data_IF_491827603794
#
_entry.id   IF_491827603794
#
_cell.length_a   1.000
_cell.length_b   1.000
_cell.length_c   1.000
_cell.angle_alpha   90.00
_cell.angle_beta   90.00
_cell.angle_gamma   90.00
#
_symmetry.space_group_name_H-M   'P 1'
#
loop_
_entity.id
_entity.type
_entity.pdbx_description
1 polymer ?
#
# COMPACT_ATOMS: atom_id res chain seq x y z
N UNK A 1 22.96 1.71 -15.86
CA UNK A 1 22.31 1.87 -17.57
C UNK A 1 21.32 1.49 -18.17
N UNK A 2 21.04 2.44 -18.40
CA UNK A 2 19.68 2.49 -18.98
C UNK A 2 19.80 1.55 -20.09
N UNK A 3 19.33 0.05 -20.33
CA UNK A 3 19.06 -0.49 -21.52
C UNK A 3 17.97 0.08 -22.21
N UNK A 4 18.45 0.25 -23.56
CA UNK A 4 16.98 0.44 -24.23
C UNK A 4 16.10 -0.57 -24.24
N UNK A 5 14.81 -0.09 -23.87
CA UNK A 5 13.58 -0.90 -23.75
C UNK A 5 13.32 -2.21 -24.83
N UNK A 6 13.73 -2.01 -25.92
CA UNK A 6 14.12 -3.39 -26.87
C UNK A 6 14.65 -4.34 -26.39
N UNK A 7 15.91 -4.03 -26.09
CA UNK A 7 17.05 -4.67 -25.78
C UNK A 7 16.32 -5.55 -24.64
N UNK A 8 15.49 -5.37 -23.60
CA UNK A 8 14.92 -6.28 -22.91
C UNK A 8 14.18 -7.32 -22.77
N UNK A 9 13.53 -7.23 -24.03
CA UNK A 9 12.27 -8.31 -24.30
C UNK A 9 13.19 -9.51 -25.09
N UNK A 10 14.42 -9.06 -25.98
CA UNK A 10 15.18 -9.95 -26.70
C UNK A 10 16.25 -10.71 -25.65
N UNK A 11 16.52 -9.89 -24.96
CA UNK A 11 17.40 -10.37 -23.13
C UNK A 11 16.96 -11.52 -22.66
N UNK A 12 15.18 -11.62 -22.74
CA UNK A 12 14.06 -11.98 -21.89
C UNK A 12 14.09 -12.92 -22.56
N UNK A 13 14.20 -13.24 -24.20
CA UNK A 13 14.18 -14.03 -24.87
C UNK A 13 14.65 -15.22 -25.03
N UNK A 14 15.85 -14.58 -24.82
CA UNK A 14 17.55 -15.47 -25.12
C UNK A 14 18.03 -15.91 -23.42
N UNK A 15 17.07 -15.43 -22.35
CA UNK A 15 17.75 -15.99 -21.25
C UNK A 15 16.91 -17.11 -20.91
N UNK A 16 15.19 -17.07 -21.50
CA UNK A 16 13.95 -18.16 -20.80
C UNK A 16 13.91 -19.40 -22.07
N UNK A 17 15.11 -20.42 -21.41
CA UNK A 17 15.26 -21.02 -22.43
C UNK A 17 14.68 -22.55 -21.47
N UNK A 18 13.76 -22.05 -20.55
CA UNK A 18 13.30 -23.16 -19.74
C UNK A 18 11.90 -22.48 -19.04
N UNK A 19 10.92 -23.27 -18.47
CA UNK A 19 9.81 -22.99 -18.15
C UNK A 19 10.18 -21.88 -17.09
N UNK A 20 9.12 -20.52 -16.81
CA UNK A 20 9.45 -19.42 -16.19
C UNK A 20 8.28 -18.90 -15.39
N UNK A 21 8.04 -19.11 -14.40
CA UNK A 21 6.87 -18.16 -13.50
C UNK A 21 7.12 -16.71 -13.54
N UNK A 22 6.12 -15.80 -14.11
CA UNK A 22 6.90 -14.22 -13.22
C UNK A 22 5.68 -13.89 -12.71
N UNK A 23 5.86 -13.37 -11.00
CA UNK A 23 4.84 -13.25 -10.42
C UNK A 23 4.67 -11.36 -10.67
N UNK A 24 3.95 -11.00 -10.57
CA UNK A 24 3.39 -9.25 -11.14
C UNK A 24 2.78 -9.06 -9.77
N UNK A 25 3.04 -8.58 -8.64
CA UNK A 25 2.84 -7.92 -7.23
C UNK A 25 2.36 -6.42 -7.56
N UNK A 26 1.25 -5.89 -6.99
CA UNK A 26 0.81 -4.91 -7.01
C UNK A 26 0.62 -4.21 -8.63
N UNK A 27 -0.36 -4.97 -9.42
CA UNK A 27 -0.29 -5.01 -11.07
C UNK A 27 -1.40 -3.58 -11.64
N UNK A 28 -2.04 -3.20 -11.04
CA UNK A 28 -3.28 -2.26 -10.86
C UNK A 28 -2.72 -1.48 -11.79
N UNK A 29 -1.61 -0.71 -11.92
CA UNK A 29 -0.84 0.18 -12.81
C UNK A 29 -0.52 -0.85 -14.05
N UNK A 30 -0.40 -1.83 -14.49
CA UNK A 30 0.05 -2.47 -15.53
C UNK A 30 -0.47 -1.95 -16.21
N UNK A 31 -1.59 -2.25 -16.75
CA UNK A 31 -2.50 -1.99 -17.60
C UNK A 31 -2.12 -0.47 -18.75
N UNK A 32 -1.44 0.01 -18.16
CA UNK A 32 -1.04 1.79 -18.05
C UNK A 32 0.08 1.85 -18.88
N UNK A 33 0.84 0.44 -18.82
CA UNK A 33 2.50 0.10 -19.87
C UNK A 33 2.28 -0.58 -20.83
N UNK A 34 3.28 -0.80 -21.44
CA UNK A 34 3.32 -1.90 -22.17
C UNK A 34 4.04 -2.98 -21.90
N UNK A 35 4.69 -3.34 -20.89
CA UNK A 35 4.95 -4.15 -19.41
C UNK A 35 4.58 -6.03 -20.00
N UNK A 36 2.85 -5.61 -20.02
CA UNK A 36 2.49 -6.97 -20.29
C UNK A 36 2.46 -7.46 -21.53
N UNK A 37 2.36 -6.69 -22.67
CA UNK A 37 2.30 -7.14 -24.22
C UNK A 37 4.12 -7.50 -24.22
N UNK A 38 4.60 -7.40 -23.83
CA UNK A 38 6.60 -7.64 -23.80
C UNK A 38 6.64 -8.56 -23.08
N UNK A 39 5.98 -9.05 -21.88
CA UNK A 39 6.46 -10.48 -21.54
C UNK A 39 5.47 -11.46 -22.04
N UNK A 40 4.49 -11.37 -22.59
CA UNK A 40 3.46 -12.24 -23.04
C UNK A 40 3.93 -12.92 -24.24
N UNK A 41 5.20 -12.02 -25.48
CA UNK A 41 5.52 -12.72 -26.25
C UNK A 41 6.91 -13.42 -26.19
N UNK A 42 7.31 -13.48 -25.01
CA UNK A 42 7.99 -14.50 -24.22
C UNK A 42 8.03 -16.26 -24.03
N UNK A 43 8.19 -16.88 -25.35
CA UNK A 43 7.92 -18.39 -25.21
C UNK A 43 8.73 -18.66 -23.21
N UNK A 44 7.78 -19.88 -23.23
CA UNK A 44 8.13 -20.89 -21.70
C UNK A 44 7.95 -19.86 -20.56
N UNK A 45 7.03 -18.72 -20.71
CA UNK A 45 6.92 -17.17 -20.19
C UNK A 45 4.89 -17.55 -19.33
N UNK A 46 5.04 -17.61 -18.21
CA UNK A 46 3.36 -17.64 -17.37
C UNK A 46 3.75 -16.55 -16.41
N UNK A 47 2.81 -15.95 -16.42
CA UNK A 47 2.75 -14.81 -15.85
C UNK A 47 1.90 -14.76 -14.79
N UNK A 48 1.43 -14.47 -13.42
CA UNK A 48 0.83 -14.81 -12.44
C UNK A 48 0.53 -13.17 -12.36
N UNK A 49 -1.05 -12.47 -11.95
CA UNK A 49 -1.10 -11.17 -11.90
C UNK A 49 -1.90 -11.07 -10.79
N UNK A 50 -1.57 -10.38 -9.46
CA UNK A 50 -2.16 -10.50 -8.34
C UNK A 50 -2.67 -8.27 -8.60
N UNK A 51 -3.98 -8.01 -8.21
CA UNK A 51 -4.25 -7.38 -8.54
C UNK A 51 -6.00 -6.75 -7.47
N UNK A 52 -6.49 -5.74 -7.23
CA UNK A 52 -7.46 -5.64 -6.62
C UNK A 52 -9.30 -5.46 -7.32
N UNK A 53 -8.96 -5.70 -8.56
CA UNK A 53 -10.23 -5.63 -9.16
C UNK A 53 -9.80 -6.10 -10.40
N UNK A 54 -9.85 -7.61 -10.41
CA UNK A 54 -9.89 -8.45 -11.69
C UNK A 54 -10.45 -7.60 -13.32
N UNK A 55 -11.75 -7.15 -12.77
CA UNK A 55 -12.57 -7.19 -14.04
C UNK A 55 -12.31 -5.62 -14.33
N UNK A 56 -12.24 -4.88 -13.53
CA UNK A 56 -11.44 -3.35 -14.22
C UNK A 56 -10.15 -3.77 -14.77
N UNK A 57 -9.12 -4.62 -14.07
CA UNK A 57 -8.34 -4.08 -14.68
C UNK A 57 -8.02 -5.04 -15.93
N UNK A 58 -8.61 -6.26 -16.18
CA UNK A 58 -8.82 -7.15 -17.56
C UNK A 58 -9.94 -6.05 -18.64
N UNK A 59 -10.49 -4.82 -18.40
CA UNK A 59 -11.32 -4.10 -18.83
C UNK A 59 -10.22 -2.80 -19.52
N UNK A 60 -9.05 -2.43 -18.66
CA UNK A 60 -8.45 -2.05 -19.46
C UNK A 60 -7.06 -2.63 -20.23
N UNK A 61 -7.03 -3.56 -20.38
CA UNK A 61 -6.23 -4.38 -21.53
C UNK A 61 -6.78 -4.40 -22.59
N UNK A 62 -6.04 -4.14 -23.61
CA UNK A 62 -5.90 -3.64 -25.24
C UNK A 62 -6.57 -5.69 -25.98
N UNK A 63 -7.53 -5.35 -26.65
CA UNK A 63 -8.36 -6.71 -27.05
C UNK A 63 -7.33 -7.39 -27.73
N UNK A 64 -5.94 -6.96 -28.41
CA UNK A 64 -4.89 -8.14 -28.84
C UNK A 64 -4.37 -9.11 -27.42
N UNK A 65 -4.43 -8.20 -26.20
CA UNK A 65 -3.40 -9.17 -24.80
C UNK A 65 -4.95 -10.17 -24.51
N UNK A 66 -5.87 -9.36 -24.67
CA UNK A 66 -7.07 -10.14 -24.10
C UNK A 66 -7.65 -11.46 -24.97
N UNK A 67 -7.11 -11.93 -26.20
CA UNK A 67 -7.10 -12.86 -27.58
C UNK A 67 -6.23 -13.93 -27.27
N UNK A 68 -4.97 -13.26 -26.54
CA UNK A 68 -4.23 -14.15 -26.57
C UNK A 68 -3.45 -15.13 -25.21
N UNK A 69 -4.07 -14.29 -24.07
CA UNK A 69 -4.47 -14.77 -22.69
C UNK A 69 -5.29 -15.34 -22.38
N UNK A 70 -4.82 -16.73 -21.99
CA UNK A 70 -5.79 -17.22 -20.99
C UNK A 70 -6.02 -17.26 -19.79
N UNK A 71 -7.05 -16.21 -19.34
CA UNK A 71 -6.99 -16.19 -17.62
C UNK A 71 -7.51 -17.06 -17.16
N UNK A 72 -6.87 -17.16 -15.68
CA UNK A 72 -7.86 -18.07 -14.59
C UNK A 72 -7.74 -17.31 -13.51
N UNK A 73 -9.20 -17.12 -12.90
CA UNK A 73 -9.34 -16.17 -12.08
C UNK A 73 -9.32 -16.91 -10.96
N UNK A 74 -8.64 -15.93 -9.65
CA UNK A 74 -8.57 -17.04 -8.22
C UNK A 74 -9.32 -15.62 -7.47
N UNK A 75 -9.72 -15.56 -6.93
CA UNK A 75 -10.65 -14.66 -5.78
C UNK A 75 -9.86 -15.16 -4.67
N UNK A 76 -9.62 -13.76 -3.71
CA UNK A 76 -9.29 -14.26 -2.80
C UNK A 76 -10.61 -13.17 -1.66
N UNK A 77 -11.39 -13.67 -0.96
CA UNK A 77 -12.24 -13.43 -0.18
C UNK A 77 -11.42 -13.00 1.39
N UNK A 78 -12.31 -12.68 2.13
CA UNK A 78 -11.80 -12.12 3.80
C UNK A 78 -12.00 -13.37 4.21
N UNK A 79 -11.09 -13.77 5.20
CA UNK A 79 -11.09 -14.88 6.12
C UNK A 79 -11.90 -14.84 7.04
N UNK A 80 -13.19 -15.75 7.31
CA UNK A 80 -13.83 -15.93 8.49
C UNK A 80 -12.98 -15.84 9.68
N UNK A 81 -13.67 -15.71 10.86
CA UNK A 81 -13.15 -14.88 12.17
C UNK A 81 -12.14 -16.35 12.79
N UNK A 82 -13.33 -17.62 12.42
CA UNK A 82 -12.10 -18.88 13.14
C UNK A 82 -10.42 -19.24 12.18
N UNK A 83 -10.62 -19.14 10.88
CA UNK A 83 -9.95 -18.99 9.88
C UNK A 83 -8.47 -17.67 10.24
N UNK A 84 -8.98 -16.55 10.32
CA UNK A 84 -7.95 -15.89 10.70
C UNK A 84 -7.68 -15.85 12.64
N UNK A 85 -8.28 -16.21 13.29
CA UNK A 85 -7.68 -16.73 14.47
C UNK A 85 -6.98 -17.94 14.30
N UNK A 86 -6.85 -18.79 13.54
CA UNK A 86 -5.70 -19.94 12.97
C UNK A 86 -4.34 -19.32 12.75
N UNK A 87 -4.65 -18.13 11.98
CA UNK A 87 -3.67 -17.12 11.28
C UNK A 87 -2.68 -16.86 12.11
N UNK A 88 -3.73 -16.01 13.55
CA UNK A 88 -2.81 -15.58 14.11
C UNK A 88 -2.54 -16.07 15.46
N UNK A 89 -3.28 -17.27 15.37
CA UNK A 89 -2.60 -18.06 16.58
C UNK A 89 -1.37 -18.43 16.28
N UNK A 90 -1.27 -19.36 14.82
CA UNK A 90 0.65 -19.57 14.43
C UNK A 90 1.23 -18.51 14.52
N UNK A 91 1.04 -17.14 14.23
CA UNK A 91 1.99 -16.28 15.00
C UNK A 91 2.46 -15.57 16.18
N UNK A 92 1.49 -16.32 17.04
CA UNK A 92 1.70 -15.85 18.63
C UNK A 92 2.44 -17.15 18.94
N UNK A 93 2.23 -18.26 18.68
CA UNK A 93 3.12 -19.32 18.83
C UNK A 93 4.70 -19.17 18.28
N UNK A 94 4.63 -18.35 17.65
CA UNK A 94 6.15 -17.87 16.88
C UNK A 94 6.69 -17.01 17.59
N UNK A 95 6.09 -16.04 18.01
CA UNK A 95 6.31 -14.98 18.28
C UNK A 95 6.28 -13.96 19.62
N UNK A 96 5.23 -14.90 20.39
CA UNK A 96 5.08 -14.49 21.97
C UNK A 96 5.15 -16.08 22.86
N UNK A 97 5.35 -15.43 24.17
CA UNK A 97 5.39 -16.68 25.13
C UNK A 97 4.50 -17.72 25.20
N UNK A 98 4.31 -18.88 25.57
CA UNK A 98 3.62 -19.51 25.67
C UNK A 98 2.61 -19.56 26.55
N UNK A 99 1.10 -19.46 26.52
CA UNK A 99 -0.34 -19.03 27.25
C UNK A 99 -0.15 -17.59 27.52
N UNK A 100 0.64 -16.04 26.68
CA UNK A 100 0.01 -14.93 27.21
C UNK A 100 -1.16 -14.56 26.59
N UNK A 101 -1.73 -15.77 25.67
CA UNK A 101 -3.04 -14.61 24.81
C UNK A 101 -3.82 -16.22 24.56
N UNK A 102 -5.46 -15.90 24.80
CA UNK A 102 -6.32 -16.56 24.74
C UNK A 102 -6.76 -17.08 23.02
N UNK A 103 -7.52 -18.07 22.64
CA UNK A 103 -7.72 -18.16 21.49
C UNK A 103 -8.93 -17.23 21.40
N UNK A 104 -10.09 -16.91 22.70
CA UNK A 104 -11.20 -16.10 22.49
C UNK A 104 -10.45 -14.54 22.21
N UNK A 105 -9.91 -14.28 22.88
CA UNK A 105 -8.80 -13.08 22.51
C UNK A 105 -8.53 -12.71 20.98
N UNK A 106 -7.92 -13.99 20.21
CA UNK A 106 -7.31 -14.17 18.90
C UNK A 106 -8.86 -13.79 17.75
N UNK A 107 -9.44 -14.77 18.37
CA UNK A 107 -11.04 -14.15 17.63
C UNK A 107 -11.56 -13.18 17.70
N UNK A 108 -11.86 -12.19 19.12
CA UNK A 108 -12.02 -11.15 19.37
C UNK A 108 -11.09 -10.00 18.28
N UNK A 109 -10.04 -10.03 18.42
CA UNK A 109 -8.84 -9.55 16.98
C UNK A 109 -9.48 -9.53 15.75
N UNK A 110 -9.94 -10.78 15.32
CA UNK A 110 -10.35 -11.41 13.96
C UNK A 110 -11.63 -11.05 13.73
N UNK A 111 -12.49 -11.36 14.66
CA UNK A 111 -13.59 -10.39 13.87
C UNK A 111 -13.87 -8.87 13.91
N UNK A 112 -13.00 -8.02 15.04
CA UNK A 112 -13.07 -6.84 15.03
C UNK A 112 -12.30 -6.47 13.74
N UNK A 113 -11.31 -7.01 13.25
CA UNK A 113 -10.88 -6.46 12.11
C UNK A 113 -11.16 -7.18 10.54
N UNK A 114 -12.48 -7.69 11.24
CA UNK A 114 -12.99 -8.32 9.33
C UNK A 114 -12.18 -9.00 8.99
N UNK A 115 -11.98 -10.17 8.89
CA UNK A 115 -11.31 -10.57 8.29
C UNK A 115 -9.70 -10.39 7.59
N UNK A 116 -9.54 -9.36 8.05
CA UNK A 116 -8.36 -8.53 6.94
C UNK A 116 -7.21 -9.39 7.95
N UNK A 117 -6.34 -10.02 7.57
CA UNK A 117 -5.08 -10.69 8.16
C UNK A 117 -3.91 -9.65 8.70
N UNK A 118 -3.66 -8.73 7.69
CA UNK A 118 -2.58 -7.47 7.78
C UNK A 118 -3.28 -6.89 9.07
N UNK A 119 -4.20 -6.44 9.24
CA UNK A 119 -4.85 -5.57 10.44
C UNK A 119 -4.72 -6.32 11.26
N UNK A 120 -5.21 -7.40 11.71
CA UNK A 120 -5.31 -8.49 12.69
C UNK A 120 -3.93 -8.81 12.95
N UNK A 121 -3.13 -9.23 12.11
CA UNK A 121 -1.67 -9.41 12.66
C UNK A 121 -0.96 -8.42 13.29
N UNK A 122 -1.12 -7.19 12.60
CA UNK A 122 -0.48 -5.88 13.77
C UNK A 122 -1.57 -5.51 14.74
N UNK A 123 -2.92 -5.82 14.77
CA UNK A 123 -3.34 -5.64 16.15
C UNK A 123 -2.74 -6.76 17.08
N UNK A 124 -2.53 -7.95 16.76
CA UNK A 124 -2.16 -8.51 17.72
C UNK A 124 -0.56 -8.51 18.25
N UNK A 125 0.55 -7.94 17.60
CA UNK A 125 1.39 -6.91 17.91
C UNK A 125 1.34 -6.56 18.67
N UNK A 126 0.59 -5.36 18.13
CA UNK A 126 -0.14 -4.35 19.45
C UNK A 126 -0.17 -4.09 20.78
N UNK A 127 -1.44 -5.00 20.91
CA UNK A 127 -1.68 -5.63 22.16
C UNK A 127 -0.53 -6.40 22.65
N UNK A 128 0.53 -6.95 22.52
CA UNK A 128 1.48 -7.82 22.90
C UNK A 128 2.34 -6.47 23.31
N UNK A 129 2.84 -5.45 22.78
CA UNK A 129 3.42 -4.25 23.43
C UNK A 129 2.96 -3.41 24.18
N UNK A 130 1.32 -3.26 24.05
CA UNK A 130 0.75 -2.32 25.37
C UNK A 130 0.57 -3.22 26.78
N UNK A 131 0.78 -4.59 26.96
CA UNK A 131 0.97 -5.48 27.40
C UNK A 131 2.22 -5.31 28.45
N UNK A 132 3.38 -5.03 27.34
CA UNK A 132 4.86 -5.15 27.74
C UNK A 132 4.27 -3.72 28.01
N UNK A 133 4.03 -2.34 28.30
CA UNK A 133 4.44 -1.16 28.18
C UNK A 133 3.80 -1.02 29.74
N UNK A 134 2.47 -1.95 29.86
CA UNK A 134 1.75 -2.23 31.13
C UNK A 134 2.48 -2.84 32.20
N UNK A 135 3.58 -3.47 31.61
CA UNK A 135 3.89 -4.74 32.74
C UNK A 135 3.08 -6.22 33.38
N UNK A 136 2.08 -6.26 31.93
CA UNK A 136 1.45 -7.61 32.44
C UNK A 136 2.03 -8.37 32.15
N UNK A 137 1.60 -9.71 32.77
CA UNK A 137 2.35 -10.84 32.45
C UNK A 137 1.86 -11.45 31.43
N UNK A 138 0.29 -11.27 31.06
CA UNK A 138 -0.70 -12.04 29.98
C UNK A 138 -1.34 -10.93 28.84
N UNK A 139 -1.72 -10.93 27.42
CA UNK A 139 -2.33 -9.63 27.41
C UNK A 139 -3.49 -9.47 27.58
N UNK A 140 -4.30 -8.60 28.36
CA UNK A 140 -5.44 -8.61 28.57
C UNK A 140 -6.48 -7.78 27.69
N UNK A 141 -7.63 -7.88 28.03
CA UNK A 141 -8.77 -7.51 27.34
C UNK A 141 -8.37 -5.78 26.53
N UNK A 142 -8.05 -5.07 27.56
CA UNK A 142 -7.68 -3.94 27.89
C UNK A 142 -6.24 -3.77 26.48
N UNK A 143 -5.64 -4.14 26.61
CA UNK A 143 -4.53 -3.94 26.01
C UNK A 143 -4.85 -4.54 24.15
N UNK A 144 -5.87 -5.43 24.24
CA UNK A 144 -6.69 -5.18 23.03
C UNK A 144 -6.88 -4.50 22.02
N UNK A 145 -7.88 -3.96 23.37
CA UNK A 145 -8.90 -2.95 22.93
C UNK A 145 -8.21 -1.54 22.91
N UNK A 146 -7.21 -1.51 22.98
CA UNK A 146 -6.62 -0.19 22.45
C UNK A 146 -5.36 -0.67 21.60
N UNK A 147 -5.39 -1.51 21.13
CA UNK A 147 -4.12 -2.29 20.30
C UNK A 147 -4.67 -1.57 18.72
N UNK A 148 -6.18 -1.84 18.37
CA UNK A 148 -6.92 -1.80 16.94
C UNK A 148 -6.59 0.14 16.51
N UNK A 149 -6.54 0.92 17.14
CA UNK A 149 -6.24 2.29 16.83
C UNK A 149 -4.18 2.77 16.77
N UNK A 150 -3.72 2.00 18.16
CA UNK A 150 -2.50 1.62 17.52
C UNK A 150 -2.08 1.27 15.92
N UNK A 151 -2.34 -0.27 15.83
CA UNK A 151 -1.98 -0.62 14.78
C UNK A 151 -2.34 -0.13 13.55
N UNK A 152 -3.67 0.27 13.39
CA UNK A 152 -4.16 1.36 12.52
C UNK A 152 -3.11 2.53 11.70
N UNK A 153 -2.53 3.11 13.06
CA UNK A 153 -1.65 4.14 12.64
C UNK A 153 -0.18 3.54 12.45
N UNK A 154 0.08 2.04 13.00
CA UNK A 154 1.51 1.79 12.65
C UNK A 154 1.47 1.48 11.49
N UNK A 155 0.32 1.06 10.63
CA UNK A 155 -0.56 0.64 9.86
C UNK A 155 0.28 1.57 8.43
N UNK A 156 -0.24 3.01 8.58
CA UNK A 156 -0.35 3.79 8.13
C UNK A 156 0.74 4.94 7.95
N UNK A 157 1.62 4.73 8.95
CA UNK A 157 3.17 4.35 9.00
C UNK A 157 4.49 4.04 8.42
N UNK A 158 3.81 2.92 8.43
CA UNK A 158 4.40 1.30 7.07
C UNK A 158 4.31 2.31 5.53
N UNK A 159 3.17 2.22 5.03
CA UNK A 159 2.80 2.08 4.25
C UNK A 159 3.06 4.10 3.50
N UNK A 160 3.19 5.12 4.31
CA UNK A 160 3.77 6.13 3.71
C UNK A 160 5.45 6.23 4.05
N UNK A 161 5.97 5.05 4.86
CA UNK A 161 7.18 4.85 4.50
C UNK A 161 7.72 4.19 3.58
N UNK A 162 7.39 2.95 2.83
CA UNK A 162 6.74 2.61 1.72
C UNK A 162 7.02 3.75 0.36
N UNK A 163 6.35 4.67 0.43
CA UNK A 163 5.98 5.52 -0.57
C UNK A 163 7.64 6.23 -1.23
N UNK A 164 7.38 6.17 -2.14
CA UNK A 164 8.59 7.04 -2.78
C UNK A 164 8.67 9.14 -2.25
N UNK A 165 9.67 9.47 -2.18
CA UNK A 165 10.33 10.97 -1.23
C UNK A 165 8.55 12.08 -2.23
N UNK A 166 8.08 11.55 -3.82
CA UNK A 166 7.37 12.60 -3.70
C UNK A 166 5.61 12.83 -3.66
N UNK A 167 5.65 11.48 -2.91
CA UNK A 167 4.36 11.10 -2.64
C UNK A 167 4.31 11.57 -0.89
N UNK A 168 5.44 10.88 -0.05
CA UNK A 168 5.34 11.66 1.37
C UNK A 168 5.71 13.34 1.45
N UNK A 169 5.89 13.69 0.51
CA UNK A 169 5.93 15.28 0.27
C UNK A 169 4.13 15.75 0.02
N UNK A 170 3.79 15.23 -0.78
CA UNK A 170 2.26 15.58 -1.08
C UNK A 170 1.52 15.17 0.20
N UNK A 171 1.45 13.95 0.62
CA UNK A 171 0.98 13.76 1.67
C UNK A 171 1.14 14.71 3.09
N UNK A 172 2.63 15.21 3.35
CA UNK A 172 3.04 16.10 4.37
C UNK A 172 2.14 17.82 3.86
N UNK A 173 2.08 18.19 3.30
CA UNK A 173 1.39 19.26 2.47
C UNK A 173 -0.12 19.11 2.95
N UNK A 174 -0.29 18.00 2.74
CA UNK A 174 -1.68 17.90 2.88
C UNK A 174 -2.21 17.51 4.51
N UNK A 175 -1.43 17.14 5.15
CA UNK A 175 -1.70 16.70 6.64
C UNK A 175 -1.18 18.24 7.47
N UNK A 176 -0.33 19.05 7.20
CA UNK A 176 -0.09 20.22 7.71
C UNK A 176 -0.69 21.26 7.35
N UNK A 177 -1.18 21.24 5.94
CA UNK A 177 -2.81 22.08 5.51
C UNK A 177 -3.80 21.59 6.03
N UNK A 178 -4.39 21.02 7.09
CA UNK A 178 -5.50 20.42 7.96
C UNK A 178 -6.81 20.39 6.91
N UNK A 179 -6.33 19.92 5.71
CA UNK A 179 -7.42 19.53 4.29
C UNK A 179 -7.01 20.64 3.82
N UNK A 180 -6.85 21.05 2.29
CA UNK A 180 -6.08 21.46 1.35
C UNK A 180 -7.46 20.91 -0.29
N UNK A 181 -7.56 22.17 -0.74
CA UNK A 181 -8.08 22.46 -1.92
C UNK A 181 -7.19 21.71 -2.89
N UNK A 182 -7.64 21.21 -4.30
CA UNK A 182 -6.75 20.87 -5.01
C UNK A 182 -5.99 21.78 -5.71
N UNK A 183 -6.40 23.18 -5.78
CA UNK A 183 -5.52 24.59 -6.25
C UNK A 183 -4.49 24.98 -5.03
N UNK A 184 -4.86 25.06 -3.66
CA UNK A 184 -4.08 25.34 -2.61
C UNK A 184 -2.68 24.27 -2.45
N UNK A 185 -2.91 23.09 -3.10
CA UNK A 185 -2.48 22.01 -3.00
C UNK A 185 -0.94 22.34 -3.84
N UNK A 186 -1.30 22.64 -4.89
CA UNK A 186 -0.80 22.63 -5.74
C UNK A 186 -0.02 24.24 -5.66
N UNK A 187 -0.44 25.07 -5.26
CA UNK A 187 0.35 26.26 -4.65
C UNK A 187 1.11 26.14 -3.42
N UNK A 188 0.64 25.31 -2.74
CA UNK A 188 1.64 25.12 -1.76
C UNK A 188 2.58 24.32 -1.91
N UNK A 189 2.84 23.46 -2.97
CA UNK A 189 3.65 22.26 -3.58
C UNK A 189 4.61 23.22 -3.86
N UNK A 190 4.50 24.25 -5.07
CA UNK A 190 4.80 25.31 -5.52
C UNK A 190 6.08 25.87 -4.78
N UNK A 191 5.32 26.56 -3.97
CA UNK A 191 6.02 27.53 -2.90
C UNK A 191 7.04 26.96 -1.96
N UNK A 192 7.34 25.30 -1.63
CA UNK A 192 8.33 24.97 -1.14
C UNK A 192 8.95 24.32 -2.08
N UNK A 193 9.24 24.25 -3.60
CA UNK A 193 9.72 23.16 -4.25
C UNK A 193 11.20 24.00 -4.40
N UNK A 194 11.55 24.81 -4.20
CA UNK A 194 12.45 25.04 -4.76
C UNK A 194 13.67 24.86 -3.38
N UNK A 195 13.23 24.99 -2.28
CA UNK A 195 13.64 24.68 -0.99
C UNK A 195 13.97 23.11 -0.22
N UNK A 196 13.11 22.53 -0.85
CA UNK A 196 12.80 21.28 -0.45
C UNK A 196 13.38 20.00 -1.68
N UNK A 197 13.74 20.47 -2.73
CA UNK A 197 14.68 19.97 -3.63
C UNK A 197 15.95 19.88 -3.91
N UNK A 198 16.32 21.47 -2.94
CA UNK A 198 17.73 21.87 -2.95
C UNK A 198 18.70 21.16 -2.52
N UNK A 199 19.69 20.95 -2.91
CA UNK A 199 20.78 19.65 -2.70
C UNK A 199 20.40 18.27 -3.48
N UNK A 200 18.91 18.00 -4.11
CA UNK A 200 18.94 16.70 -3.78
C UNK A 200 18.77 16.24 -5.63
N UNK A 201 19.20 15.22 -5.79
CA UNK A 201 18.96 14.04 -7.57
C UNK A 201 17.94 14.47 -7.76
N UNK A 202 16.75 14.92 -7.27
CA UNK A 202 15.29 14.23 -7.72
C UNK A 202 14.24 16.17 -8.15
N UNK A 203 13.58 16.10 -9.23
CA UNK A 203 12.91 17.55 -9.43
C UNK A 203 11.42 17.40 -9.43
N UNK A 204 11.33 19.03 -9.38
CA UNK A 204 9.71 18.60 -8.95
C UNK A 204 8.94 18.09 -10.22
N UNK A 205 7.65 17.56 -9.72
CA UNK A 205 7.15 16.89 -10.82
C UNK A 205 5.35 17.65 -11.41
N UNK A 206 5.42 17.38 -12.53
CA UNK A 206 4.00 17.87 -12.86
C UNK A 206 2.83 17.92 -12.50
N UNK A 207 1.66 18.74 -12.71
CA UNK A 207 1.06 18.20 -12.12
C UNK A 207 -0.12 16.91 -12.28
N UNK A 208 0.18 16.58 -13.59
CA UNK A 208 -0.29 14.95 -14.15
C UNK A 208 0.54 13.94 -12.66
N UNK A 209 1.54 13.90 -13.21
CA UNK A 209 2.36 13.43 -11.91
C UNK A 209 1.82 13.24 -10.62
N UNK A 210 1.33 14.89 -9.94
CA UNK A 210 1.16 14.77 -8.90
C UNK A 210 -0.33 14.48 -9.00
N UNK A 211 -1.24 14.39 -9.70
CA UNK A 211 -2.69 13.50 -9.41
C UNK A 211 -2.23 12.35 -9.11
N UNK A 212 -1.36 11.07 -10.44
CA UNK A 212 -1.09 9.90 -10.07
C UNK A 212 -0.62 9.57 -8.72
N UNK A 213 -0.12 10.57 -8.00
CA UNK A 213 0.79 10.13 -6.66
C UNK A 213 -0.50 10.15 -5.48
N UNK A 214 -1.31 11.27 -5.20
CA UNK A 214 -2.38 11.33 -4.89
C UNK A 214 -3.41 10.39 -4.92
N UNK A 215 -3.27 9.56 -6.39
CA UNK A 215 -4.33 8.36 -6.07
C UNK A 215 -3.56 7.03 -5.55
N UNK A 216 -2.30 6.65 -5.32
CA UNK A 216 -1.82 6.30 -4.59
C UNK A 216 -2.05 6.58 -3.25
N UNK A 217 -1.26 7.89 -2.39
CA UNK A 217 -2.00 7.67 -0.97
C UNK A 217 -3.47 7.82 -0.71
N UNK A 218 -4.35 7.98 -1.82
CA UNK A 218 -5.95 7.22 -1.64
C UNK A 218 -6.04 6.13 -1.35
N UNK A 219 -5.50 5.68 -2.40
CA UNK A 219 -5.57 3.42 -2.59
C UNK A 219 -4.70 3.00 -0.93
N UNK A 220 -3.83 3.72 -0.49
CA UNK A 220 -3.20 3.27 0.75
C UNK A 220 -3.75 3.89 1.86
N UNK A 221 -5.02 4.46 2.11
CA UNK A 221 -5.61 4.97 2.62
C UNK A 221 -5.23 5.84 3.67
N UNK A 222 -3.93 7.15 3.17
CA UNK A 222 -3.43 7.80 4.01
C UNK A 222 -3.94 9.16 4.01
N UNK A 223 -4.74 9.10 2.93
CA UNK A 223 -5.40 10.60 2.48
C UNK A 223 -6.76 9.91 2.18
N UNK A 224 -8.07 11.13 2.45
CA UNK A 224 -9.57 11.05 2.37
C UNK A 224 -9.81 12.25 0.88
N UNK A 225 -9.87 12.00 -0.29
CA UNK A 225 -10.40 12.71 -1.44
C UNK A 225 -12.02 12.68 -0.99
N UNK A 226 -12.74 14.18 -0.92
CA UNK A 226 -13.80 14.68 -1.24
C UNK A 226 -13.98 15.22 -2.53
N UNK A 227 -15.59 15.27 -2.73
CA UNK A 227 -15.50 16.18 -4.07
C UNK A 227 -15.60 15.60 -5.17
N UNK A 228 -14.96 16.34 -6.29
CA UNK A 228 -15.47 16.10 -7.78
C UNK A 228 -13.93 16.99 -8.99
N UNK A 229 -12.97 16.85 -9.37
CA UNK A 229 -12.45 17.41 -10.76
C UNK A 229 -11.79 18.96 -9.41
N UNK A 230 -12.26 20.04 -9.78
CA UNK A 230 -11.54 21.39 -9.05
C UNK A 230 -12.23 21.62 -7.39
N UNK A 231 -13.25 21.32 -7.27
CA UNK A 231 -13.68 21.30 -5.74
C UNK A 231 -13.15 20.01 -5.29
N UNK A 232 -12.40 19.15 -5.50
CA UNK A 232 -11.67 18.51 -4.63
C UNK A 232 -10.88 18.80 -3.41
N UNK A 233 -11.11 18.10 -2.37
CA UNK A 233 -10.54 18.02 -1.03
C UNK A 233 -9.66 16.88 -0.34
N UNK A 234 -8.51 17.60 -0.38
CA UNK A 234 -7.63 16.32 0.41
C UNK A 234 -7.18 16.38 1.75
N UNK A 235 -7.35 15.51 2.72
CA UNK A 235 -7.10 15.28 4.04
C UNK A 235 -6.37 14.68 4.52
N UNK A 236 -5.54 14.09 5.45
CA UNK A 236 -4.90 13.42 6.21
C UNK A 236 -6.00 12.16 6.99
N UNK A 237 -5.77 11.12 7.05
CA UNK A 237 -6.37 10.04 7.31
C UNK A 237 -6.43 9.75 8.88
N UNK A 238 -5.21 10.58 9.51
CA UNK A 238 -4.67 10.46 10.76
C UNK A 238 -3.30 11.67 10.92
N UNK A 239 -3.49 12.69 11.64
CA UNK A 239 -3.12 13.82 11.40
C UNK A 239 -1.84 13.41 12.72
N UNK A 240 -1.84 12.53 13.08
CA UNK A 240 -0.37 12.03 13.82
C UNK A 240 0.20 11.43 13.13
N UNK A 241 0.31 10.72 11.94
CA UNK A 241 1.34 9.91 11.06
C UNK A 241 2.42 11.16 10.54
N UNK A 242 3.29 11.11 10.96
CA UNK A 242 3.83 12.14 10.01
C UNK A 242 4.60 11.44 9.32
N UNK A 243 4.73 11.96 7.90
CA UNK A 243 5.98 12.17 6.79
C UNK A 243 7.68 12.50 7.75
N UNK A 244 8.43 11.82 6.72
CA UNK A 244 9.88 12.25 7.26
C UNK A 244 10.54 13.06 6.66
N UNK A 245 9.75 13.53 5.78
CA UNK A 245 10.02 15.01 4.93
C UNK A 245 9.45 16.02 5.82
N UNK A 246 10.64 16.91 6.46
CA UNK A 246 10.12 18.42 6.81
C UNK A 246 9.73 19.03 5.79
N UNK A 247 8.82 20.14 6.29
CA UNK A 247 8.16 20.71 5.33
C UNK A 247 8.14 22.30 6.40
N UNK A 248 9.00 23.41 6.04
CA UNK A 248 8.82 24.36 6.32
C UNK A 248 7.90 25.33 5.81
N UNK A 249 6.59 24.96 5.84
CA UNK A 249 5.77 26.00 5.70
C UNK A 249 5.69 27.02 6.93
N UNK A 250 6.21 28.43 6.43
CA UNK A 250 5.99 29.62 6.89
C UNK A 250 4.39 29.74 7.23
N UNK A 251 3.56 29.61 7.91
CA UNK A 251 2.50 30.08 8.34
C UNK A 251 2.28 31.29 8.32
#
# INVERSE_FOLDING_TARGET
>A
MNVPREDLCIQLQERVTSPVIVVLDEADGLPSTDALDRLVDVENLSVVVICHNPDEWLSRLDGRLRRRLSFTEFGLDRYHVDELADILEARARRGLPSGVITREQLEAIADKVAGVARKGIQALRQAALLAEERDHSEIESDDVADAFERAKRYILEQNLKSLPFHHQLLYELIRVGGGLQAGELHERYEAVADDVYRGRGQTPVSERSRRLKLSKLEEYELIKVEGVNRHRTYTASDQEVESPILVNLTV
#
